data_IF_901064721492
#
_entry.id   IF_901064721492
#
_cell.length_a   1.000
_cell.length_b   1.000
_cell.length_c   1.000
_cell.angle_alpha   90.00
_cell.angle_beta   90.00
_cell.angle_gamma   90.00
#
_symmetry.space_group_name_H-M   'P 1'
#
loop_
_entity.id
_entity.type
_entity.pdbx_description
1 polymer ?
#
# COMPACT_ATOMS: atom_id res chain seq x y z
N UNK A 1 -2.37 11.47 -15.78
CA UNK A 1 -1.58 10.03 -15.31
C UNK A 1 -1.80 9.22 -14.58
N UNK A 2 -1.54 8.05 -14.42
CA UNK A 2 -1.94 7.03 -13.48
C UNK A 2 -0.98 6.37 -13.03
N UNK A 3 -0.40 6.60 -11.44
CA UNK A 3 0.60 5.69 -10.65
C UNK A 3 -0.15 4.24 -10.01
N UNK A 4 0.92 3.38 -9.93
CA UNK A 4 0.78 2.15 -9.61
C UNK A 4 1.52 2.53 -8.02
N UNK A 5 0.79 1.81 -6.75
CA UNK A 5 1.35 1.81 -6.13
C UNK A 5 0.84 0.45 -4.88
N UNK A 6 1.85 -0.37 -4.54
CA UNK A 6 1.34 -0.95 -3.26
C UNK A 6 1.87 -0.20 -2.34
N UNK A 7 0.42 -0.47 -1.32
CA UNK A 7 -0.19 0.46 -0.21
C UNK A 7 0.61 -0.37 0.82
N UNK A 8 1.46 0.00 2.07
CA UNK A 8 1.54 -0.75 3.10
C UNK A 8 0.24 -0.41 4.03
N UNK A 9 0.02 -1.34 4.87
CA UNK A 9 -1.07 -1.64 5.81
C UNK A 9 -0.76 -0.31 6.49
N UNK A 10 0.57 0.14 7.11
CA UNK A 10 0.82 0.93 7.64
C UNK A 10 -0.12 2.40 7.59
N UNK A 11 0.06 2.66 5.96
CA UNK A 11 -0.58 4.04 5.69
C UNK A 11 -2.44 3.84 5.56
N UNK A 12 -3.01 2.69 5.31
CA UNK A 12 -3.72 2.44 5.22
C UNK A 12 -4.49 2.66 7.00
N UNK A 13 -3.92 1.93 7.74
CA UNK A 13 -4.43 2.29 9.11
C UNK A 13 -4.05 3.62 9.83
N UNK A 14 -3.10 4.31 9.30
CA UNK A 14 -2.89 5.95 9.74
C UNK A 14 -3.26 6.85 8.83
N UNK A 15 -4.26 6.35 7.55
CA UNK A 15 -5.22 7.28 7.34
C UNK A 15 -6.62 7.22 7.58
N UNK A 16 -6.65 6.11 7.93
CA UNK A 16 -7.73 5.69 8.72
C UNK A 16 -8.41 6.45 10.51
N UNK A 17 -7.06 6.24 11.29
CA UNK A 17 -6.74 6.83 12.41
C UNK A 17 -6.19 8.40 12.11
N UNK A 18 -6.03 9.27 11.24
CA UNK A 18 -5.98 10.43 11.50
C UNK A 18 -6.32 11.28 10.24
N UNK A 19 -7.39 11.96 9.98
CA UNK A 19 -7.85 12.50 9.02
C UNK A 19 -7.16 13.67 8.33
N UNK A 20 -6.51 14.21 8.99
CA UNK A 20 -5.76 15.47 8.20
C UNK A 20 -3.61 15.34 8.57
N UNK A 21 -3.74 13.85 7.62
CA UNK A 21 -2.62 13.19 7.47
C UNK A 21 -1.97 12.94 6.33
N UNK A 22 -0.67 13.10 5.90
CA UNK A 22 -0.36 12.50 4.37
C UNK A 22 -1.17 11.18 4.00
N UNK A 23 -0.91 10.20 4.93
CA UNK A 23 -1.40 8.72 4.51
C UNK A 23 -3.14 9.26 4.30
N UNK A 24 -3.48 9.76 4.75
CA UNK A 24 -5.25 10.19 4.42
C UNK A 24 -5.15 11.06 2.96
N UNK A 25 -4.72 11.63 2.61
CA UNK A 25 -4.10 12.30 1.41
C UNK A 25 -4.00 11.02 -0.07
N UNK A 26 -2.98 10.22 0.45
CA UNK A 26 -2.63 9.08 -0.29
C UNK A 26 -3.98 8.03 -0.88
N UNK A 27 -4.69 7.85 0.43
CA UNK A 27 -5.58 6.89 0.71
C UNK A 27 -6.74 7.91 -0.44
N UNK A 28 -7.45 8.91 -0.53
CA UNK A 28 -7.69 10.24 -1.03
C UNK A 28 -7.48 9.93 -2.44
N UNK A 29 -6.19 9.51 -2.67
CA UNK A 29 -5.73 10.00 -4.13
C UNK A 29 -6.04 8.29 -4.93
N UNK A 30 -5.97 7.16 -4.11
CA UNK A 30 -6.57 5.94 -3.93
C UNK A 30 -7.88 6.23 -4.79
N UNK A 31 -8.78 6.35 -3.93
CA UNK A 31 -10.29 6.82 -4.22
C UNK A 31 -10.92 7.55 -5.10
N UNK A 32 -9.68 8.01 -5.51
CA UNK A 32 -9.84 9.26 -6.65
C UNK A 32 -9.29 8.78 -8.02
N UNK A 33 -9.01 7.75 -8.12
CA UNK A 33 -8.32 7.07 -8.91
C UNK A 33 -6.99 7.45 -9.68
N UNK A 34 -6.52 8.47 -8.76
CA UNK A 34 -5.26 9.28 -9.51
C UNK A 34 -3.99 8.07 -8.87
N UNK A 35 -4.03 7.14 -8.03
CA UNK A 35 -3.10 6.35 -7.36
C UNK A 35 -3.86 4.91 -8.08
N UNK A 36 -3.52 3.88 -8.66
CA UNK A 36 -4.18 2.24 -8.53
C UNK A 36 -3.36 1.37 -8.02
N UNK A 37 -3.73 1.30 -6.73
CA UNK A 37 -3.43 0.18 -5.75
C UNK A 37 -3.05 -1.24 -6.32
N UNK A 38 -1.84 -1.64 -6.96
CA UNK A 38 -1.17 -2.89 -6.54
C UNK A 38 -1.54 -3.66 -5.66
N UNK A 39 -2.28 -5.19 -5.31
CA UNK A 39 -2.41 -5.79 -4.46
C UNK A 39 -2.34 -7.50 -4.27
N UNK A 40 -2.28 -8.55 -4.07
CA UNK A 40 -2.77 -9.56 -4.36
C UNK A 40 -3.48 -10.64 -3.40
N UNK A 41 -3.94 -11.82 -3.01
CA UNK A 41 -4.92 -12.13 -1.64
C UNK A 41 -3.92 -12.05 -0.97
N UNK A 42 -2.73 -12.00 -0.26
CA UNK A 42 -2.14 -12.25 0.82
C UNK A 42 -2.13 -10.68 1.37
N UNK A 43 -2.20 -9.14 0.16
CA UNK A 43 -1.80 -8.68 0.80
C UNK A 43 -3.34 -8.07 1.36
N UNK A 44 -3.87 -8.65 1.01
CA UNK A 44 -5.64 -8.31 1.39
C UNK A 44 -6.00 -8.80 2.78
N UNK A 45 -5.54 -9.75 2.77
CA UNK A 45 -6.17 -10.58 3.91
C UNK A 45 -4.82 -9.92 4.87
N UNK A 46 -3.97 -9.24 4.73
CA UNK A 46 -3.48 -8.53 5.85
C UNK A 46 -4.07 -7.54 6.52
N UNK A 47 -4.45 -6.55 5.14
CA UNK A 47 -5.34 -5.32 5.06
C UNK A 47 -6.81 -6.00 6.39
N UNK A 48 -7.15 -7.02 6.06
CA UNK A 48 -8.18 -7.61 6.46
C UNK A 48 -8.00 -7.65 8.56
N UNK A 49 -6.81 -8.43 8.31
CA UNK A 49 -6.14 -8.93 9.69
C UNK A 49 -5.83 -7.67 10.55
N UNK A 50 -5.10 -6.98 10.21
CA UNK A 50 -4.71 -5.64 10.91
C UNK A 50 -5.96 -4.77 10.88
N UNK A 51 -6.51 -4.43 10.24
CA UNK A 51 -7.71 -3.49 10.37
C UNK A 51 -8.76 -3.94 11.42
N UNK A 52 -8.98 -5.27 11.38
CA UNK A 52 -9.81 -6.16 12.38
C UNK A 52 -9.53 -5.84 14.00
N UNK A 53 -7.73 -5.47 14.05
CA UNK A 53 -7.22 -5.18 15.64
C UNK A 53 -8.22 -4.18 16.34
N UNK A 54 -8.41 -4.68 17.81
CA UNK A 54 -9.50 -4.35 18.41
C UNK A 54 -8.85 -2.47 19.13
N UNK A 55 -7.36 -2.69 18.87
CA UNK A 55 -6.67 -1.34 19.36
C UNK A 55 -7.16 -0.47 18.35
N UNK A 56 -7.82 -0.25 17.37
CA UNK A 56 -7.76 0.35 16.32
C UNK A 56 -9.34 1.01 16.30
N UNK A 57 -9.88 0.20 17.05
CA UNK A 57 -11.25 0.33 17.17
C UNK A 57 -12.48 0.78 15.80
N UNK A 58 -11.56 0.47 15.08
CA UNK A 58 -12.61 0.78 13.64
C UNK A 58 -14.06 -0.45 13.28
N UNK A 59 -14.99 0.52 12.68
CA UNK A 59 -15.98 -0.68 12.48
C UNK A 59 -16.26 -1.17 11.63
N UNK A 60 -16.61 -2.59 11.41
CA UNK A 60 -16.75 -3.29 10.13
C UNK A 60 -17.17 -3.05 8.84
N UNK A 61 -18.01 -1.97 9.20
CA UNK A 61 -18.86 -1.21 7.79
C UNK A 61 -17.22 -0.74 7.47
N UNK A 62 -16.94 0.37 7.69
CA UNK A 62 -15.56 0.71 7.76
C UNK A 62 -14.42 0.44 6.80
N UNK A 63 -13.80 -0.89 7.76
CA UNK A 63 -12.77 -1.98 7.36
C UNK A 63 -13.72 -2.74 5.74
N UNK A 64 -14.73 -2.97 5.40
CA UNK A 64 -15.44 -3.59 4.55
C UNK A 64 -15.69 -1.96 3.14
N UNK A 65 -15.57 -1.40 3.57
CA UNK A 65 -16.00 0.26 2.47
C UNK A 65 -14.61 0.03 2.29
N UNK A 66 -13.38 0.39 2.75
CA UNK A 66 -12.28 0.88 2.44
C UNK A 66 -11.26 -0.68 1.78
N UNK A 67 -11.61 -1.64 2.14
CA UNK A 67 -11.39 -2.63 1.16
C UNK A 67 -11.91 -3.15 -0.01
N UNK A 68 -13.33 -2.76 0.03
CA UNK A 68 -13.65 -2.83 -1.63
C UNK A 68 -13.70 -2.08 -2.45
N UNK A 69 -13.51 -0.78 -2.16
CA UNK A 69 -13.07 0.17 -2.62
C UNK A 69 -11.75 -0.12 -3.77
N UNK A 70 -10.65 -0.58 -2.39
CA UNK A 70 -9.15 -0.36 -2.89
C UNK A 70 -9.40 -1.68 -3.97
N UNK A 71 -10.12 -3.22 -3.76
CA UNK A 71 -10.14 -3.56 -4.32
C UNK A 71 -11.09 -3.48 -6.31
N UNK A 72 -12.06 -2.52 -5.95
CA UNK A 72 -12.43 -1.73 -6.92
C UNK A 72 -11.81 -1.43 -7.81
N UNK A 73 -11.04 -0.51 -7.33
CA UNK A 73 -9.70 0.38 -8.27
C UNK A 73 -8.51 0.05 -8.39
N UNK A 74 -8.24 -1.02 -7.64
CA UNK A 74 -7.10 -1.61 -8.07
C UNK A 74 -6.47 -2.70 -9.37
N UNK A 75 -5.19 -3.48 -9.33
CA UNK A 75 -5.07 -4.27 -9.79
C UNK A 75 -4.58 -5.51 -9.57
N UNK A 76 -5.07 -6.66 -9.55
CA UNK A 76 -4.83 -7.82 -8.99
C UNK A 76 -2.83 -8.41 -9.70
N UNK A 77 -2.20 -8.54 -9.11
CA UNK A 77 -0.76 -9.16 -9.64
C UNK A 77 -0.37 -10.41 -8.50
N UNK A 78 -0.31 -11.44 -9.69
CA UNK A 78 -0.49 -12.77 -8.67
C UNK A 78 1.21 -13.21 -8.96
N UNK A 79 2.32 -12.62 -9.87
CA UNK A 79 3.32 -12.80 -10.18
C UNK A 79 4.50 -12.22 -8.77
N UNK A 80 4.97 -12.95 -8.53
CA UNK A 80 5.91 -12.87 -7.19
C UNK A 80 7.32 -12.88 -7.82
N UNK A 81 7.69 -11.52 -7.56
CA UNK A 81 9.47 -11.84 -7.91
C UNK A 81 10.29 -12.08 -6.14
N UNK A 82 11.47 -13.01 -6.48
CA UNK A 82 12.49 -13.37 -5.64
C UNK A 82 12.99 -12.33 -5.29
N UNK A 83 12.79 -11.76 -3.94
CA UNK A 83 13.39 -10.98 -3.32
C UNK A 83 14.46 -11.51 -2.82
N UNK A 84 16.06 -11.52 -3.11
CA UNK A 84 17.23 -12.04 -2.75
C UNK A 84 17.66 -11.34 -1.32
N UNK A 85 17.50 -10.09 -1.28
CA UNK A 85 17.97 -9.42 0.02
C UNK A 85 17.18 -9.89 1.49
N UNK A 86 17.87 -9.79 2.20
CA UNK A 86 17.33 -9.80 3.70
C UNK A 86 16.91 -9.05 4.11
N UNK A 87 15.21 -9.56 4.39
CA UNK A 87 14.55 -8.38 4.61
C UNK A 87 14.14 -8.94 6.35
N UNK A 88 14.16 -7.90 7.44
CA UNK A 88 13.80 -8.14 8.86
C UNK A 88 12.46 -8.70 9.57
N UNK A 89 11.43 -8.27 8.55
CA UNK A 89 10.28 -9.06 8.62
C UNK A 89 9.61 -9.53 7.54
N UNK A 90 8.94 -11.08 7.50
CA UNK A 90 9.07 -12.04 6.03
C UNK A 90 7.35 -11.24 5.94
N UNK A 91 6.61 -10.66 6.54
CA UNK A 91 5.41 -10.04 6.15
C UNK A 91 5.64 -9.29 4.94
N UNK A 92 6.38 -8.46 5.18
CA UNK A 92 6.75 -7.38 4.39
C UNK A 92 7.35 -7.59 3.14
N UNK A 93 7.77 -9.20 3.01
CA UNK A 93 8.43 -9.57 1.47
C UNK A 93 7.25 -9.48 0.70
N UNK A 94 6.20 -9.67 0.77
CA UNK A 94 4.36 -9.82 -0.17
C UNK A 94 4.72 -8.33 -0.74
N UNK A 95 5.05 -7.31 -0.01
CA UNK A 95 4.18 -6.02 -0.48
C UNK A 95 5.66 -5.75 -1.81
N UNK A 96 6.91 -5.89 -1.11
CA UNK A 96 8.32 -5.69 -1.79
C UNK A 96 8.34 -6.55 -3.18
N UNK A 97 8.08 -7.74 -2.61
CA UNK A 97 7.34 -8.91 -4.44
C UNK A 97 6.77 -8.20 -5.43
N UNK A 98 5.83 -7.62 -5.02
CA UNK A 98 4.47 -7.05 -5.81
C UNK A 98 4.74 -5.81 -6.39
N UNK A 99 5.51 -4.83 -5.21
CA UNK A 99 5.67 -3.77 -5.93
C UNK A 99 6.58 -3.94 -7.47
N UNK A 100 8.01 -5.10 -7.20
CA UNK A 100 9.22 -5.63 -8.05
C UNK A 100 8.04 -6.04 -9.42
N UNK A 101 7.29 -7.31 -9.37
CA UNK A 101 6.71 -7.22 -10.15
C UNK A 101 6.02 -6.73 -10.99
N UNK A 102 5.33 -5.93 -10.37
CA UNK A 102 4.17 -4.77 -11.20
C UNK A 102 5.36 -3.97 -12.04
N UNK A 103 5.78 -3.51 -11.30
CA UNK A 103 7.18 -3.03 -11.22
C UNK A 103 7.61 -3.18 -12.84
N UNK A 104 8.01 -4.44 -13.67
CA UNK A 104 8.28 -4.31 -14.69
C UNK A 104 7.28 -4.42 -15.82
N UNK A 105 5.98 -3.77 -15.43
CA UNK A 105 5.05 -3.61 -16.38
C UNK A 105 4.70 -2.25 -16.70
N UNK A 106 4.74 -1.82 -15.44
CA UNK A 106 4.51 -0.20 -15.22
C UNK A 106 5.41 0.84 -13.96
N UNK A 107 5.45 1.15 -13.98
CA UNK A 107 6.04 2.13 -12.83
C UNK A 107 5.07 2.21 -11.93
N UNK A 108 6.01 1.17 -10.68
CA UNK A 108 5.11 1.14 -9.62
C UNK A 108 5.91 1.31 -8.06
N UNK A 109 5.17 2.30 -7.20
CA UNK A 109 5.88 2.15 -6.14
C UNK A 109 5.39 1.36 -4.69
N UNK A 110 6.29 0.97 -3.86
CA UNK A 110 5.48 0.47 -2.43
C UNK A 110 5.90 1.80 -1.74
N UNK A 111 4.47 1.92 -1.08
CA UNK A 111 4.18 3.36 -0.45
C UNK A 111 4.40 2.68 1.47
N UNK A 112 5.04 3.12 1.80
CA UNK A 112 5.36 2.54 3.33
C UNK A 112 5.74 3.83 4.09
N UNK A 113 5.31 3.29 5.27
CA UNK A 113 5.45 4.94 6.59
C UNK A 113 6.97 4.15 7.46
N UNK A 114 7.18 2.78 7.10
CA UNK A 114 8.73 2.07 7.81
C UNK A 114 9.50 1.67 6.54
N UNK A 115 9.89 2.51 5.97
CA UNK A 115 11.06 2.41 5.08
C UNK A 115 12.32 1.80 5.15
N UNK A 116 12.93 1.67 6.54
CA UNK A 116 13.60 0.58 7.35
C UNK A 116 13.79 -0.56 7.27
N UNK A 117 12.50 -1.04 6.91
CA UNK A 117 11.71 -2.48 6.95
C UNK A 117 12.67 -3.02 5.61
N UNK A 118 12.76 -2.38 4.22
CA UNK A 118 13.06 -2.76 2.85
C UNK A 118 14.75 -2.14 2.52
N UNK A 119 14.67 -3.17 1.89
CA UNK A 119 15.78 -2.86 0.91
C UNK A 119 15.91 -1.30 0.64
N UNK A 120 17.42 -0.39 0.77
CA UNK A 120 17.39 0.40 0.14
C UNK A 120 17.37 0.74 -1.23
N UNK A 121 15.74 1.55 -1.91
CA UNK A 121 15.58 0.93 -3.23
C UNK A 121 14.34 1.90 -3.71
N UNK A 122 14.86 2.62 -4.51
CA UNK A 122 14.13 3.85 -4.76
C UNK A 122 12.39 4.00 -5.27
N UNK A 123 11.92 2.50 -5.69
CA UNK A 123 10.99 1.74 -5.39
C UNK A 123 9.97 2.57 -4.28
N UNK A 124 10.72 2.26 -3.06
CA UNK A 124 9.99 1.91 -1.84
C UNK A 124 10.26 3.82 -1.15
N UNK A 125 9.01 4.58 -1.05
CA UNK A 125 9.00 5.91 -0.89
C UNK A 125 8.08 5.94 0.08
N UNK A 126 7.84 7.04 0.65
CA UNK A 126 7.12 7.51 1.95
C UNK A 126 5.86 7.83 1.62
N UNK A 127 4.70 8.19 2.38
CA UNK A 127 3.39 8.52 1.69
C UNK A 127 4.05 10.05 1.28
N UNK A 128 4.60 11.14 2.18
CA UNK A 128 5.41 12.17 1.41
C UNK A 128 5.95 12.18 0.34
N UNK A 129 6.78 11.51 -0.35
CA UNK A 129 7.41 11.39 -1.49
C UNK A 129 5.98 10.69 -2.18
N UNK A 130 5.43 10.28 -2.15
CA UNK A 130 4.05 9.90 -2.69
C UNK A 130 3.18 11.03 -3.01
N UNK A 131 2.59 11.92 -2.05
CA UNK A 131 2.18 12.88 -2.49
C UNK A 131 3.34 13.93 -3.68
N UNK A 132 4.35 14.41 -3.56
CA UNK A 132 4.97 14.68 -4.20
C UNK A 132 5.21 14.69 -5.54
N UNK A 133 5.34 13.43 -5.62
CA UNK A 133 4.71 12.77 -7.25
C UNK A 133 3.83 12.96 -8.06
N UNK A 134 2.75 12.70 -7.19
CA UNK A 134 1.32 13.08 -7.16
C UNK A 134 1.00 14.79 -7.99
N UNK A 135 2.03 16.14 -7.16
CA UNK A 135 1.95 17.69 -7.99
C UNK A 135 2.91 17.98 -8.75
N UNK A 136 3.70 16.72 -9.20
CA UNK A 136 4.61 16.75 -10.45
C UNK A 136 3.45 17.19 -12.00
#
# INVERSE_FOLDING_TARGET
>A
MKFYAVIDTNVIVSALLKWNSVPRVVLQAVFNGFVVPVYNDEILNEYRNVLNRPKFGFSSELISETISQIESLGVMENALETVAEAMPDPKDIVFYSIALSHGKTAETHLVTGNVKHFPANPIVITPRQMLDILCM
#
